data_IF_386839688055
#
_entry.id   IF_386839688055
#
_cell.length_a   1.000
_cell.length_b   1.000
_cell.length_c   1.000
_cell.angle_alpha   90.00
_cell.angle_beta   90.00
_cell.angle_gamma   90.00
#
_symmetry.space_group_name_H-M   'P 1'
#
loop_
_entity.id
_entity.type
_entity.pdbx_description
1 polymer ?
#
# COMPACT_ATOMS: atom_id res chain seq x y z
N UNK A 1 10.52 -3.59 -11.36
CA UNK A 1 9.05 -3.93 -10.80
C UNK A 1 8.76 -1.75 -10.47
N UNK A 2 7.10 -1.73 -10.56
CA UNK A 2 6.91 -0.60 -10.66
C UNK A 2 5.83 -0.65 -9.75
N UNK A 3 6.29 0.46 -8.58
CA UNK A 3 5.21 0.23 -7.11
C UNK A 3 4.72 1.90 -7.27
N UNK A 4 3.82 1.38 -7.38
CA UNK A 4 2.37 2.38 -6.90
C UNK A 4 2.82 3.15 -5.37
N UNK A 5 2.93 4.21 -4.74
CA UNK A 5 3.36 3.92 -3.34
C UNK A 5 2.07 4.88 -2.94
N UNK A 6 1.47 4.45 -1.64
CA UNK A 6 0.20 5.69 -1.33
C UNK A 6 0.76 5.72 0.27
N UNK A 7 0.04 6.64 0.60
CA UNK A 7 0.06 6.82 2.69
C UNK A 7 -1.24 7.43 2.53
N UNK A 8 -1.84 7.02 3.79
CA UNK A 8 -3.28 7.65 4.30
C UNK A 8 -2.74 8.01 5.83
N UNK A 9 -3.24 9.39 6.16
CA UNK A 9 -3.27 9.79 7.41
C UNK A 9 -1.93 10.56 8.06
N UNK A 10 -1.09 10.78 8.76
CA UNK A 10 -0.29 11.66 9.71
C UNK A 10 0.95 11.53 9.28
N UNK A 11 1.40 12.60 9.57
CA UNK A 11 3.25 12.44 9.28
C UNK A 11 4.05 11.39 9.43
N UNK A 12 3.49 10.51 10.73
CA UNK A 12 4.34 9.91 10.64
C UNK A 12 4.70 8.49 10.12
N UNK A 13 3.14 8.20 8.97
CA UNK A 13 3.83 7.42 7.55
C UNK A 13 4.52 7.44 6.61
N UNK A 14 4.83 9.22 6.66
CA UNK A 14 5.96 9.77 5.60
C UNK A 14 7.27 8.75 6.11
N UNK A 15 7.53 8.04 7.22
CA UNK A 15 9.42 7.44 8.07
C UNK A 15 8.50 6.37 7.10
N UNK A 16 7.61 5.10 7.08
CA UNK A 16 7.44 3.83 6.71
C UNK A 16 7.15 3.95 5.31
N UNK A 17 6.83 4.78 4.55
CA UNK A 17 6.50 4.81 3.39
C UNK A 17 7.86 5.36 2.72
N UNK A 18 9.04 5.90 3.40
CA UNK A 18 10.62 6.43 2.76
C UNK A 18 11.05 4.78 2.90
N UNK A 19 10.77 3.95 4.15
CA UNK A 19 11.44 2.70 4.22
C UNK A 19 10.70 1.92 3.19
N UNK A 20 9.83 2.19 2.59
CA UNK A 20 9.03 0.89 1.89
C UNK A 20 9.53 1.82 0.32
N UNK A 21 9.91 2.98 0.04
CA UNK A 21 10.70 3.27 -1.31
C UNK A 21 12.28 2.93 -0.93
N UNK A 22 13.27 2.91 0.19
CA UNK A 22 14.08 2.57 0.14
C UNK A 22 14.00 1.11 -0.35
N UNK A 23 12.74 0.14 0.12
CA UNK A 23 13.13 -1.15 -0.02
C UNK A 23 13.08 -1.48 -1.66
N UNK A 24 12.03 -0.86 -2.24
CA UNK A 24 11.04 -0.89 -3.82
C UNK A 24 12.83 -0.74 -4.62
N UNK A 25 13.04 0.75 -3.94
CA UNK A 25 15.02 1.24 -5.10
C UNK A 25 15.86 -0.01 -4.77
N UNK A 26 16.05 -0.19 -3.49
CA UNK A 26 16.84 -1.50 -2.92
C UNK A 26 16.87 -2.46 -3.87
N UNK A 27 15.57 -2.55 -4.46
CA UNK A 27 15.43 -4.47 -4.96
C UNK A 27 15.72 -3.95 -6.94
N UNK A 28 15.79 -2.50 -7.14
CA UNK A 28 16.12 -2.33 -7.99
C UNK A 28 14.84 -1.82 -9.20
N UNK A 29 13.69 -1.47 -8.26
CA UNK A 29 12.55 -1.04 -8.55
C UNK A 29 12.12 -0.10 -8.78
N UNK A 30 10.81 0.53 -9.05
CA UNK A 30 10.81 2.27 -9.51
C UNK A 30 9.45 2.54 -8.67
N UNK A 31 9.45 3.35 -7.80
CA UNK A 31 8.62 4.37 -7.13
C UNK A 31 7.77 4.91 -7.99
N UNK A 32 6.35 4.93 -7.94
CA UNK A 32 5.48 5.68 -8.59
C UNK A 32 4.92 6.79 -7.55
N UNK A 33 5.20 7.78 -7.17
CA UNK A 33 4.59 8.74 -6.72
C UNK A 33 3.81 9.26 -7.71
N UNK A 34 2.22 9.38 -7.25
CA UNK A 34 1.14 10.19 -7.98
C UNK A 34 -0.02 9.81 -8.16
N UNK A 35 -1.58 10.76 -7.42
CA UNK A 35 -2.52 10.40 -6.88
C UNK A 35 -3.36 10.36 -8.49
N UNK A 36 -2.53 10.05 -9.44
CA UNK A 36 -3.65 9.36 -10.78
C UNK A 36 -2.80 7.85 -10.34
N UNK A 37 -3.34 7.03 -10.30
CA UNK A 37 -3.79 5.78 -10.80
C UNK A 37 -3.56 4.91 -11.94
N UNK A 38 -4.37 6.00 -12.39
CA UNK A 38 -4.33 6.03 -13.89
C UNK A 38 -3.20 6.09 -15.10
N UNK A 39 -2.52 7.50 -14.87
CA UNK A 39 -1.30 7.14 -15.58
C UNK A 39 0.30 6.12 -15.60
N UNK A 40 -0.31 5.59 -14.11
CA UNK A 40 0.93 4.37 -13.62
C UNK A 40 0.44 3.37 -13.74
N UNK A 41 1.41 2.55 -14.94
CA UNK A 41 1.53 1.39 -15.15
C UNK A 41 2.44 -0.02 -14.18
N UNK A 42 1.81 0.40 -12.60
CA UNK A 42 2.04 -0.24 -11.67
C UNK A 42 1.37 -1.38 -11.61
N UNK A 43 2.87 -2.77 -11.23
CA UNK A 43 2.52 -4.13 -11.07
C UNK A 43 1.95 -4.14 -9.91
N UNK A 44 2.31 -3.10 -8.96
CA UNK A 44 2.09 -3.50 -7.04
C UNK A 44 1.74 -2.46 -6.83
N UNK A 45 0.92 -1.90 -5.75
CA UNK A 45 0.24 -0.93 -5.35
C UNK A 45 0.92 -1.12 -3.65
N UNK A 46 1.64 -0.57 -3.01
CA UNK A 46 2.01 -0.98 -1.38
C UNK A 46 1.14 0.38 -0.79
N UNK A 47 0.04 0.64 0.07
CA UNK A 47 -0.91 0.99 0.45
C UNK A 47 -0.63 1.29 2.25
N UNK A 48 0.22 2.04 2.75
CA UNK A 48 0.24 2.33 4.17
C UNK A 48 -0.43 3.36 4.81
N UNK A 49 -1.41 2.50 6.12
CA UNK A 49 -2.34 4.08 7.00
C UNK A 49 -1.67 3.64 8.04
N UNK A 50 -1.85 5.11 8.97
CA UNK A 50 -1.99 5.06 10.17
C UNK A 50 -2.80 4.60 11.16
N UNK A 51 -4.13 4.41 10.46
CA UNK A 51 -5.55 4.23 11.42
C UNK A 51 -6.05 4.24 12.62
N UNK A 52 -5.27 6.12 12.62
CA UNK A 52 -5.80 6.51 13.86
C UNK A 52 -7.18 6.85 13.50
N UNK A 53 -7.83 7.86 12.32
CA UNK A 53 -8.59 7.81 11.97
C UNK A 53 -9.62 7.12 11.14
N UNK A 54 -10.83 6.87 11.43
CA UNK A 54 -11.30 5.79 10.62
C UNK A 54 -11.90 6.70 9.69
N UNK A 55 -11.74 7.65 9.14
CA UNK A 55 -12.04 8.53 7.75
C UNK A 55 -10.57 8.15 6.95
N UNK A 56 -9.03 7.95 7.95
CA UNK A 56 -8.11 7.13 6.60
C UNK A 56 -7.98 5.80 6.80
N UNK A 57 -8.70 5.49 7.63
CA UNK A 57 -9.26 4.12 7.17
C UNK A 57 -10.24 3.72 5.70
N UNK A 58 -10.97 4.86 5.63
CA UNK A 58 -12.25 4.57 4.57
C UNK A 58 -11.62 5.25 3.17
N UNK A 59 -10.24 5.90 3.28
CA UNK A 59 -9.54 6.46 2.55
C UNK A 59 -8.86 5.66 1.51
N UNK A 60 -8.08 5.00 2.39
CA UNK A 60 -7.44 3.49 2.29
C UNK A 60 -8.59 2.47 1.23
N UNK A 61 -9.13 1.94 2.06
CA UNK A 61 -10.49 0.63 1.86
C UNK A 61 -11.08 1.31 -0.19
N UNK A 62 -11.13 2.89 -0.21
CA UNK A 62 -11.53 3.64 -1.10
C UNK A 62 -10.40 3.06 -2.24
N UNK A 63 -9.62 3.99 -2.02
CA UNK A 63 -7.72 3.60 -3.17
C UNK A 63 -7.88 2.07 -3.63
N UNK A 64 -8.12 0.77 -2.25
CA UNK A 64 -7.69 -0.43 -2.44
C UNK A 64 -8.65 -0.25 -4.17
N UNK A 65 -10.40 -0.03 -3.74
CA UNK A 65 -11.16 -0.87 -4.54
C UNK A 65 -11.25 -0.13 -5.29
N UNK A 66 -10.55 1.10 -5.88
CA UNK A 66 -10.29 1.94 -6.95
C UNK A 66 -9.43 1.31 -8.15
N UNK A 67 -8.47 1.35 -7.30
CA UNK A 67 -7.15 0.14 -7.93
C UNK A 67 -8.00 -1.57 -8.48
N UNK A 68 -8.40 -1.52 -7.50
CA UNK A 68 -9.12 -3.03 -8.46
C UNK A 68 -9.92 -3.12 -9.30
N UNK A 69 -10.72 -2.07 -9.45
CA UNK A 69 -11.80 -1.69 -10.77
C UNK A 69 -10.88 -0.75 -11.97
N UNK A 70 -9.88 0.09 -11.52
CA UNK A 70 -9.34 0.62 -12.76
C UNK A 70 -8.45 0.45 -13.22
N UNK A 71 -7.78 -1.12 -12.35
CA UNK A 71 -6.45 -2.04 -12.46
C UNK A 71 -6.63 -3.07 -12.16
N UNK A 72 -7.27 -3.99 -12.61
CA UNK A 72 -7.56 -5.48 -12.03
C UNK A 72 -6.38 -6.38 -12.45
N UNK A 73 -5.44 -6.05 -12.93
CA UNK A 73 -4.31 -6.78 -12.80
C UNK A 73 -3.11 -6.27 -11.52
N UNK A 74 -3.22 -4.81 -11.17
CA UNK A 74 -2.43 -4.69 -10.50
C UNK A 74 -2.33 -5.25 -9.29
N UNK A 75 -1.51 -6.01 -8.21
CA UNK A 75 -1.60 -6.49 -7.07
C UNK A 75 -1.60 -5.40 -5.73
N UNK A 76 -2.13 -5.33 -4.96
CA UNK A 76 -2.61 -4.41 -3.64
C UNK A 76 -1.60 -5.11 -2.46
N UNK A 77 -1.02 -4.29 -1.86
CA UNK A 77 -0.29 -4.94 -0.36
C UNK A 77 -0.61 -3.62 0.29
N UNK A 78 -1.15 -3.99 1.41
CA UNK A 78 -1.29 -3.12 2.53
C UNK A 78 -0.52 -2.97 3.41
N UNK A 79 0.29 -1.94 4.38
CA UNK A 79 0.90 -2.18 5.09
C UNK A 79 0.70 -1.36 6.52
N UNK A 80 1.25 -1.05 7.34
CA UNK A 80 1.05 -0.62 8.76
C UNK A 80 -0.19 -0.03 9.63
N UNK A 81 -0.44 0.12 10.34
CA UNK A 81 -1.33 0.19 11.52
C UNK A 81 -2.49 -0.24 11.37
N UNK A 82 -2.75 0.06 10.11
CA UNK A 82 -4.63 -0.20 9.39
C UNK A 82 -4.47 -1.43 9.35
N UNK A 83 -3.14 -2.29 8.92
CA UNK A 83 -3.57 -3.66 8.48
C UNK A 83 -3.53 -4.57 9.92
N UNK A 84 -2.41 -3.41 11.02
CA UNK A 84 -2.61 -4.19 12.82
C UNK A 84 -4.23 -3.76 12.99
N UNK A 85 -4.83 -2.94 12.87
CA UNK A 85 -6.38 -2.73 13.54
C UNK A 85 -7.41 -3.86 12.94
N UNK A 86 -7.16 -3.65 11.54
CA UNK A 86 -8.23 -4.37 10.65
C UNK A 86 -7.70 -5.77 9.38
N UNK A 87 -6.75 -6.47 9.84
CA UNK A 87 -6.20 -7.10 9.02
C UNK A 87 -7.24 -7.85 7.97
N UNK A 88 -8.25 -8.89 8.57
CA UNK A 88 -9.33 -9.44 7.92
C UNK A 88 -9.81 -8.63 7.03
N UNK A 89 -10.48 -7.85 7.43
CA UNK A 89 -11.15 -6.79 6.51
C UNK A 89 -10.65 -5.84 5.49
N UNK A 90 -9.40 -6.04 5.28
CA UNK A 90 -8.51 -5.31 4.43
C UNK A 90 -8.14 -6.71 3.57
N UNK A 91 -7.56 -7.51 3.80
CA UNK A 91 -7.61 -8.84 3.18
C UNK A 91 -8.97 -9.06 2.33
N UNK A 92 -10.23 -9.18 2.85
CA UNK A 92 -11.29 -9.18 2.05
C UNK A 92 -12.04 -8.33 0.82
N UNK A 93 -10.66 -7.38 0.84
CA UNK A 93 -10.80 -6.30 0.06
C UNK A 93 -10.34 -6.75 -1.80
N UNK A 94 -10.69 -6.07 -2.65
CA UNK A 94 -10.39 -6.85 -4.11
C UNK A 94 -9.33 -6.27 -4.22
N UNK A 95 -8.33 -7.42 -5.00
CA UNK A 95 -6.79 -7.06 -5.62
C UNK A 95 -6.00 -7.03 -4.52
N UNK A 96 -6.43 -7.41 -2.93
CA UNK A 96 -5.45 -7.29 -1.92
C UNK A 96 -4.85 -8.68 -1.75
N UNK A 97 -3.30 -8.82 -2.03
CA UNK A 97 -2.61 -9.92 -1.75
C UNK A 97 -1.59 -9.90 -0.89
N UNK A 98 -1.62 -9.01 -0.47
CA UNK A 98 -0.45 -9.13 1.36
C UNK A 98 -1.11 -8.01 2.12
N UNK A 99 -1.58 -8.33 3.53
CA UNK A 99 -1.37 -7.33 4.42
C UNK A 99 -0.12 -7.65 5.34
N UNK A 100 0.30 -6.79 5.44
CA UNK A 100 1.42 -6.83 6.72
C UNK A 100 1.37 -5.65 7.87
N UNK A 101 1.04 -6.24 9.30
CA UNK A 101 0.37 -5.34 10.03
C UNK A 101 1.79 -4.90 10.89
N UNK A 102 1.66 -3.50 10.89
CA UNK A 102 2.81 -2.45 11.23
C UNK A 102 3.76 -2.49 10.42
N UNK A 103 4.86 -2.06 11.17
CA UNK A 103 6.28 -1.33 10.14
C UNK A 103 7.10 -2.64 9.46
N UNK A 104 6.80 -3.57 9.11
CA UNK A 104 7.27 -4.72 9.33
C UNK A 104 7.80 -4.73 7.26
N UNK A 105 9.48 -4.59 7.50
CA UNK A 105 9.69 -4.10 6.22
C UNK A 105 10.33 -5.14 5.46
N UNK A 106 10.61 -6.14 6.36
CA UNK A 106 11.30 -7.59 5.67
C UNK A 106 9.85 -8.17 5.22
N UNK A 107 8.80 -8.32 6.18
CA UNK A 107 7.51 -9.31 5.62
C UNK A 107 6.78 -8.13 3.90
N UNK A 108 6.95 -6.90 4.22
CA UNK A 108 6.54 -5.76 3.13
C UNK A 108 7.56 -6.22 1.98
N UNK A 109 8.95 -6.54 1.67
CA UNK A 109 9.85 -7.00 0.91
C UNK A 109 9.12 -8.30 0.46
N UNK A 110 9.25 -8.79 0.94
CA UNK A 110 8.21 -10.71 0.72
C UNK A 110 7.54 -10.74 0.19
N UNK A 111 6.48 -9.76 0.37
CA UNK A 111 5.55 -9.45 -0.60
C UNK A 111 5.24 -8.63 -1.73
N UNK A 112 6.39 -8.19 -2.08
CA UNK A 112 6.37 -7.12 -3.29
C UNK A 112 7.15 -8.38 -4.41
N UNK A 113 7.83 -9.47 -3.99
CA UNK A 113 8.34 -10.64 -4.61
C UNK A 113 9.91 -10.30 -5.14
#
# INVERSE_FOLDING_TARGET
MRVLLRTFGCRANQYDAEQVRALVEAAGGTVLDGSDVRSAAAEVAVLTSCAVTAEAEADLRQAVRRIARDRPDTRVIVTGCAASRSPAAIAALPGVTAVVPGADLAATAAALG
#
